data_IF_506953035622
#
_entry.id   IF_506953035622
#
_cell.length_a   1.000
_cell.length_b   1.000
_cell.length_c   1.000
_cell.angle_alpha   90.00
_cell.angle_beta   90.00
_cell.angle_gamma   90.00
#
_symmetry.space_group_name_H-M   'P 1'
#
loop_
_entity.id
_entity.type
_entity.pdbx_description
1 polymer ?
#
# COMPACT_ATOMS: atom_id res chain seq x y z
N UNK A 1 -37.98 -38.70 -73.69
CA UNK A 1 -38.11 -37.50 -74.07
C UNK A 1 -38.53 -36.89 -72.57
N UNK A 2 -39.00 -37.19 -72.42
CA UNK A 2 -39.80 -36.88 -71.01
C UNK A 2 -39.44 -37.12 -69.62
N UNK A 3 -38.90 -38.51 -69.60
CA UNK A 3 -37.93 -38.24 -68.36
C UNK A 3 -36.47 -38.09 -68.22
N UNK A 4 -36.07 -37.38 -69.16
CA UNK A 4 -35.17 -36.22 -69.49
C UNK A 4 -35.45 -35.36 -68.87
N UNK A 5 -36.55 -34.59 -69.18
CA UNK A 5 -37.49 -33.70 -68.31
C UNK A 5 -37.71 -33.05 -66.99
N UNK A 6 -38.25 -34.26 -66.43
CA UNK A 6 -38.69 -34.43 -65.50
C UNK A 6 -37.20 -34.78 -64.68
N UNK A 7 -36.17 -35.48 -64.73
CA UNK A 7 -34.95 -35.00 -64.13
C UNK A 7 -34.10 -33.67 -64.04
N UNK A 8 -34.09 -33.15 -64.78
CA UNK A 8 -33.69 -31.57 -64.99
C UNK A 8 -34.57 -31.03 -64.28
N UNK A 9 -35.93 -30.90 -63.86
CA UNK A 9 -37.19 -30.20 -63.20
C UNK A 9 -36.74 -30.48 -61.88
N UNK A 10 -36.52 -32.10 -61.28
CA UNK A 10 -35.94 -32.77 -60.10
C UNK A 10 -34.61 -31.67 -59.79
N UNK A 11 -33.71 -31.75 -60.47
CA UNK A 11 -32.47 -31.35 -60.17
C UNK A 11 -32.43 -29.56 -59.77
N UNK A 12 -33.23 -28.92 -60.45
CA UNK A 12 -33.65 -27.40 -60.72
C UNK A 12 -34.16 -27.24 -59.44
N UNK A 13 -35.35 -27.95 -58.91
CA UNK A 13 -35.98 -28.07 -57.65
C UNK A 13 -35.25 -27.96 -56.34
N UNK A 14 -34.38 -29.41 -56.86
CA UNK A 14 -33.67 -30.10 -55.71
C UNK A 14 -32.64 -28.75 -54.99
N UNK A 15 -31.70 -27.83 -55.82
CA UNK A 15 -30.78 -26.86 -55.89
C UNK A 15 -31.54 -26.20 -54.92
N UNK A 16 -33.19 -25.68 -55.97
CA UNK A 16 -33.57 -24.13 -55.25
C UNK A 16 -34.06 -24.38 -53.68
N UNK A 17 -34.86 -26.01 -53.38
CA UNK A 17 -35.18 -26.09 -52.13
C UNK A 17 -34.14 -26.30 -50.81
N UNK A 18 -32.94 -26.98 -51.61
CA UNK A 18 -31.63 -26.49 -50.70
C UNK A 18 -31.28 -25.32 -50.48
N UNK A 19 -31.43 -24.19 -50.99
CA UNK A 19 -31.27 -23.38 -51.07
C UNK A 19 -32.16 -22.64 -49.56
N UNK A 20 -33.13 -22.74 -50.31
CA UNK A 20 -34.40 -22.42 -48.94
C UNK A 20 -34.64 -22.75 -47.88
N UNK A 21 -34.52 -24.76 -47.65
CA UNK A 21 -33.92 -25.30 -46.19
C UNK A 21 -32.85 -25.02 -45.57
N UNK A 22 -31.91 -24.68 -46.26
CA UNK A 22 -30.35 -24.08 -45.18
C UNK A 22 -30.28 -22.73 -44.89
N UNK A 23 -30.82 -21.56 -45.65
CA UNK A 23 -31.30 -20.42 -44.97
C UNK A 23 -32.61 -20.25 -43.99
N UNK A 24 -33.51 -21.14 -43.80
CA UNK A 24 -33.99 -21.18 -42.85
C UNK A 24 -33.74 -22.06 -41.78
N UNK A 25 -33.08 -22.95 -41.86
CA UNK A 25 -32.21 -23.89 -40.75
C UNK A 25 -31.11 -22.85 -39.78
N UNK A 26 -30.63 -21.87 -40.94
CA UNK A 26 -29.38 -21.13 -40.49
C UNK A 26 -29.75 -20.32 -39.09
N UNK A 27 -31.67 -19.32 -39.74
CA UNK A 27 -31.85 -18.57 -38.76
C UNK A 27 -32.28 -19.32 -37.58
N UNK A 28 -32.94 -20.61 -37.81
CA UNK A 28 -33.19 -20.94 -36.52
C UNK A 28 -32.30 -21.13 -35.99
N UNK A 29 -31.31 -21.89 -36.17
CA UNK A 29 -29.70 -22.36 -35.41
C UNK A 29 -29.17 -20.59 -34.46
N UNK A 30 -29.30 -20.05 -35.31
CA UNK A 30 -28.62 -18.62 -34.70
C UNK A 30 -29.59 -18.09 -33.73
N UNK A 31 -30.98 -18.41 -33.71
CA UNK A 31 -31.65 -17.77 -32.51
C UNK A 31 -31.32 -18.80 -31.42
N UNK A 32 -31.25 -20.01 -31.46
CA UNK A 32 -31.13 -20.78 -30.33
C UNK A 32 -29.54 -20.89 -29.74
N UNK A 33 -28.52 -20.88 -30.58
CA UNK A 33 -27.61 -20.32 -29.87
C UNK A 33 -27.23 -18.91 -28.96
N UNK A 34 -28.33 -18.21 -29.76
CA UNK A 34 -28.21 -16.76 -29.04
C UNK A 34 -28.94 -16.78 -27.41
N UNK A 35 -30.18 -17.70 -27.77
CA UNK A 35 -31.13 -17.92 -26.53
C UNK A 35 -30.47 -18.85 -25.02
N UNK A 36 -29.23 -19.32 -25.64
CA UNK A 36 -28.58 -20.40 -24.81
C UNK A 36 -27.17 -19.16 -24.18
N UNK A 37 -26.70 -18.91 -25.13
CA UNK A 37 -25.59 -17.29 -24.79
C UNK A 37 -26.34 -16.69 -23.57
N UNK A 38 -27.75 -15.97 -23.74
CA UNK A 38 -28.37 -15.12 -22.96
C UNK A 38 -28.64 -16.03 -21.86
N UNK A 39 -28.58 -17.31 -21.61
CA UNK A 39 -29.06 -17.77 -20.48
C UNK A 39 -27.64 -18.18 -19.57
N UNK A 40 -26.80 -18.10 -20.08
CA UNK A 40 -25.14 -18.18 -19.69
C UNK A 40 -24.96 -16.89 -19.77
N UNK A 41 -24.93 -16.13 -19.81
CA UNK A 41 -24.36 -14.66 -19.64
C UNK A 41 -25.42 -14.45 -18.14
N UNK A 42 -26.48 -14.23 -18.08
CA UNK A 42 -27.86 -14.12 -16.53
C UNK A 42 -27.00 -14.66 -15.54
N UNK A 43 -26.39 -16.17 -16.03
CA UNK A 43 -26.14 -17.23 -14.98
C UNK A 43 -24.49 -16.50 -14.55
N UNK A 44 -24.22 -16.18 -15.05
CA UNK A 44 -22.74 -15.20 -14.84
C UNK A 44 -22.71 -14.24 -14.47
N UNK A 45 -23.91 -13.61 -14.93
CA UNK A 45 -23.75 -12.17 -14.25
C UNK A 45 -24.47 -12.41 -12.57
N UNK A 46 -25.26 -13.24 -12.33
CA UNK A 46 -26.11 -13.37 -10.97
C UNK A 46 -24.90 -13.79 -9.78
N UNK A 47 -23.59 -14.75 -10.61
CA UNK A 47 -22.71 -15.16 -9.86
C UNK A 47 -22.11 -14.32 -9.87
N UNK A 48 -21.65 -13.54 -10.72
CA UNK A 48 -20.73 -12.21 -10.70
C UNK A 48 -21.11 -11.20 -9.29
N UNK A 49 -22.67 -10.83 -9.34
CA UNK A 49 -23.91 -10.14 -8.34
C UNK A 49 -22.96 -10.42 -7.08
N UNK A 50 -23.01 -12.22 -6.63
CA UNK A 50 -23.23 -12.69 -5.53
C UNK A 50 -21.53 -12.65 -5.09
N UNK A 51 -20.29 -12.59 -5.89
CA UNK A 51 -19.31 -12.10 -5.40
C UNK A 51 -19.12 -11.14 -5.10
N UNK A 52 -19.13 -9.85 -6.31
CA UNK A 52 -19.12 -8.15 -5.46
C UNK A 52 -20.31 -8.43 -4.75
N UNK A 53 -21.30 -8.48 -3.97
CA UNK A 53 -21.54 -8.38 -2.91
C UNK A 53 -21.21 -8.92 -1.78
N UNK A 54 -20.25 -9.91 -1.90
CA UNK A 54 -19.47 -10.06 -0.23
C UNK A 54 -18.26 -10.01 -0.77
N UNK A 55 -17.74 -8.98 -1.50
CA UNK A 55 -16.36 -8.24 -1.57
C UNK A 55 -16.83 -6.63 -1.02
N UNK A 56 -18.03 -6.11 -1.35
CA UNK A 56 -18.60 -5.35 -0.78
C UNK A 56 -18.95 -5.32 0.43
N UNK A 57 -19.31 -6.37 1.31
CA UNK A 57 -19.53 -6.92 2.67
C UNK A 57 -18.16 -6.69 3.31
N UNK A 58 -17.10 -7.25 2.92
CA UNK A 58 -15.82 -7.26 3.86
C UNK A 58 -14.94 -5.63 3.97
N UNK A 59 -15.62 -5.15 2.56
CA UNK A 59 -15.16 -3.77 2.50
C UNK A 59 -16.10 -3.05 3.96
N UNK A 60 -17.00 -3.29 3.77
CA UNK A 60 -17.50 -2.68 4.89
C UNK A 60 -17.20 -3.01 6.51
N UNK A 61 -16.94 -4.07 6.48
CA UNK A 61 -16.29 -4.66 7.66
C UNK A 61 -14.86 -4.00 7.72
N UNK A 62 -13.88 -4.04 7.22
CA UNK A 62 -12.69 -3.49 7.27
C UNK A 62 -13.09 -1.73 7.34
N UNK A 63 -14.14 -1.67 6.73
CA UNK A 63 -13.94 -0.14 7.21
C UNK A 63 -14.87 0.07 8.16
N UNK A 64 -15.50 -0.75 8.90
CA UNK A 64 -16.33 -0.43 10.03
C UNK A 64 -14.92 -0.70 11.48
N UNK A 65 -14.05 -1.61 11.23
CA UNK A 65 -12.72 -1.82 11.97
C UNK A 65 -11.60 -0.70 11.75
N UNK A 66 -11.71 -0.25 11.07
CA UNK A 66 -10.78 1.01 10.80
C UNK A 66 -11.34 2.34 11.39
N UNK A 67 -12.65 2.40 11.46
CA UNK A 67 -13.10 3.16 12.17
C UNK A 67 -13.47 3.44 13.90
N UNK A 68 -13.01 2.09 14.08
CA UNK A 68 -12.88 1.72 15.17
C UNK A 68 -11.46 2.11 15.86
N UNK A 69 -10.56 1.40 15.50
CA UNK A 69 -9.24 1.71 15.31
C UNK A 69 -9.17 3.41 14.99
N UNK A 70 -9.47 3.88 14.13
CA UNK A 70 -8.91 5.75 14.63
C UNK A 70 -10.10 6.26 15.47
N UNK A 71 -11.17 5.88 15.66
CA UNK A 71 -11.62 6.54 17.22
C UNK A 71 -10.77 6.00 18.26
N UNK A 72 -10.08 4.70 18.42
CA UNK A 72 -9.30 4.59 19.62
C UNK A 72 -7.99 5.49 19.24
N UNK A 73 -7.20 5.73 18.28
CA UNK A 73 -6.21 6.87 17.56
C UNK A 73 -7.08 8.01 18.96
N UNK A 74 -8.02 8.73 18.27
CA UNK A 74 -8.63 9.80 18.63
C UNK A 74 -8.50 9.84 20.28
N UNK A 75 -8.96 9.27 20.91
CA UNK A 75 -9.30 8.97 22.09
C UNK A 75 -7.62 9.04 23.14
N UNK A 76 -7.02 7.89 22.65
CA UNK A 76 -5.79 8.09 22.59
C UNK A 76 -4.80 9.47 22.63
N UNK A 77 -4.80 10.30 21.20
CA UNK A 77 -4.31 11.41 21.53
C UNK A 77 -4.91 12.68 22.53
N UNK A 78 -6.32 12.71 22.91
CA UNK A 78 -7.14 13.23 23.50
C UNK A 78 -6.38 13.06 25.04
N UNK A 79 -6.18 11.61 25.64
CA UNK A 79 -5.54 11.74 26.88
C UNK A 79 -4.25 12.19 26.75
N UNK A 80 -3.38 12.11 25.93
CA UNK A 80 -1.98 12.69 25.52
C UNK A 80 -2.44 14.28 25.72
N UNK A 81 -3.43 14.85 25.35
CA UNK A 81 -3.21 16.48 25.02
C UNK A 81 -3.76 16.26 26.39
N UNK A 82 -4.32 15.82 27.23
CA UNK A 82 -4.98 16.06 28.79
C UNK A 82 -3.90 15.93 29.48
N UNK A 83 -2.86 14.83 29.78
CA UNK A 83 -1.49 14.46 30.07
C UNK A 83 -0.59 15.26 30.28
N UNK A 84 -0.41 16.33 28.97
CA UNK A 84 0.29 17.33 28.61
C UNK A 84 0.27 18.62 29.30
N UNK A 85 -1.24 19.07 29.07
CA UNK A 85 -1.90 20.21 29.67
C UNK A 85 -1.96 19.98 31.40
N UNK A 86 -1.97 18.27 31.96
CA UNK A 86 -1.56 18.68 33.51
C UNK A 86 -0.60 19.22 34.27
N UNK A 87 0.58 19.98 33.68
CA UNK A 87 1.40 20.63 34.20
C UNK A 87 3.13 19.53 33.68
N UNK A 88 4.02 20.88 33.78
CA UNK A 88 5.28 20.41 33.65
C UNK A 88 6.28 19.59 35.18
N UNK A 89 5.44 19.20 35.77
CA UNK A 89 6.16 18.92 37.35
C UNK A 89 5.61 17.06 37.77
N UNK A 90 5.02 16.60 36.50
CA UNK A 90 5.24 14.66 37.16
C UNK A 90 5.97 14.16 35.68
N UNK A 91 7.39 13.62 35.98
CA UNK A 91 8.28 13.24 35.20
C UNK A 91 9.28 13.63 34.15
N UNK A 92 10.15 13.99 34.16
CA UNK A 92 11.48 14.13 33.44
C UNK A 92 11.01 13.14 31.90
N UNK A 93 10.62 13.95 30.82
CA UNK A 93 10.12 13.36 29.67
C UNK A 93 11.49 12.54 29.23
N UNK A 94 11.39 11.36 29.07
CA UNK A 94 12.59 10.75 28.70
C UNK A 94 12.39 10.38 27.49
N UNK A 95 11.62 11.27 26.54
CA UNK A 95 10.92 10.88 25.30
C UNK A 95 12.38 10.72 24.04
N UNK A 96 13.87 10.49 24.11
CA UNK A 96 14.83 10.16 23.68
C UNK A 96 15.81 9.59 24.17
N UNK A 97 15.87 9.54 25.76
CA UNK A 97 17.01 9.05 27.08
C UNK A 97 16.51 7.61 26.92
N UNK A 98 15.64 7.02 27.59
CA UNK A 98 15.54 5.88 27.68
C UNK A 98 16.51 4.39 26.66
N UNK A 99 15.85 4.62 25.44
CA UNK A 99 15.75 3.61 24.48
C UNK A 99 17.13 4.42 23.77
N UNK A 100 17.92 4.99 23.82
CA UNK A 100 19.21 5.76 23.25
C UNK A 100 20.03 5.64 24.12
N UNK A 101 19.76 5.56 25.16
CA UNK A 101 20.64 5.27 26.42
C UNK A 101 21.14 3.78 26.11
N UNK A 102 19.83 2.88 26.92
CA UNK A 102 20.39 1.40 26.47
C UNK A 102 20.66 0.68 25.02
N UNK A 103 20.52 1.68 23.52
CA UNK A 103 21.06 0.93 22.98
C UNK A 103 22.42 1.55 22.45
N UNK A 104 22.82 2.60 23.12
CA UNK A 104 24.23 3.67 23.24
C UNK A 104 25.29 2.31 24.35
N UNK A 105 24.64 2.17 25.37
CA UNK A 105 24.82 0.94 25.75
C UNK A 105 25.58 -0.36 25.31
N UNK A 106 24.36 -0.96 25.02
CA UNK A 106 24.41 -2.33 24.30
C UNK A 106 25.52 -2.28 23.06
N UNK A 107 25.36 -1.34 22.37
CA UNK A 107 26.19 -0.92 21.10
C UNK A 107 27.52 -0.68 21.28
N UNK A 108 27.49 0.05 22.62
CA UNK A 108 29.01 0.71 22.70
C UNK A 108 29.92 -0.64 23.46
N UNK A 109 30.30 -1.37 22.01
CA UNK A 109 31.88 -2.00 22.53
C UNK A 109 32.79 -1.39 23.50
N UNK A 110 32.80 -2.05 24.70
CA UNK A 110 33.65 -1.56 25.73
C UNK A 110 34.64 -0.64 24.99
N UNK A 111 34.99 1.26 24.81
CA UNK A 111 36.51 1.62 24.70
C UNK A 111 36.69 1.42 25.73
N UNK A 112 38.04 0.46 25.28
CA UNK A 112 39.38 0.60 25.67
C UNK A 112 39.60 1.62 25.67
N UNK A 113 39.78 2.09 27.08
CA UNK A 113 40.03 3.31 27.68
C UNK A 113 41.53 2.81 27.34
N UNK A 114 42.24 3.00 26.87
CA UNK A 114 44.15 3.13 26.61
C UNK A 114 44.26 3.86 27.86
N UNK A 115 44.83 3.34 28.35
CA UNK A 115 45.56 3.59 29.90
C UNK A 115 46.75 4.39 29.17
N UNK A 116 46.52 5.70 29.00
CA UNK A 116 47.52 6.99 28.66
C UNK A 116 48.32 7.33 29.85
N UNK A 117 49.54 6.91 29.71
CA UNK A 117 50.28 7.18 30.67
C UNK A 117 50.08 8.03 31.82
N UNK A 118 49.65 8.09 33.22
CA UNK A 118 49.82 8.80 34.22
C UNK A 118 50.63 10.24 34.35
N UNK A 119 51.98 10.42 33.28
CA UNK A 119 52.82 10.89 33.47
C UNK A 119 52.34 12.37 32.21
N UNK A 120 51.02 12.24 31.58
CA UNK A 120 50.90 13.18 30.36
C UNK A 120 49.33 13.96 31.43
N UNK A 121 49.49 14.74 31.80
CA UNK A 121 48.29 15.75 32.43
C UNK A 121 47.00 15.70 31.56
N UNK A 122 46.22 15.98 31.34
CA UNK A 122 44.98 15.82 30.44
C UNK A 122 45.08 17.30 29.84
N UNK A 123 45.56 17.66 28.78
CA UNK A 123 45.36 18.54 27.53
C UNK A 123 44.01 19.55 28.15
N UNK A 124 44.16 20.70 28.66
CA UNK A 124 42.85 21.30 29.03
C UNK A 124 42.52 22.31 27.62
N UNK A 125 41.38 21.50 26.71
CA UNK A 125 40.86 21.84 25.83
C UNK A 125 39.87 22.86 26.01
N UNK A 126 40.23 24.28 26.94
CA UNK A 126 39.43 25.00 27.26
C UNK A 126 39.72 26.59 26.34
N UNK A 127 41.08 26.30 25.63
CA UNK A 127 41.72 27.58 24.59
C UNK A 127 41.42 26.81 23.64
N UNK A 128 40.59 25.39 22.95
CA UNK A 128 40.39 25.42 21.72
C UNK A 128 38.44 25.70 22.05
N UNK A 129 38.03 26.20 21.28
CA UNK A 129 36.53 26.28 20.86
C UNK A 129 36.22 25.23 19.88
N UNK A 130 35.26 23.99 20.36
CA UNK A 130 35.24 22.93 19.81
C UNK A 130 33.51 23.12 19.43
N UNK A 131 33.05 24.72 18.92
CA UNK A 131 31.84 24.73 18.26
C UNK A 131 32.07 25.34 16.44
N UNK A 132 31.51 25.36 16.07
CA UNK A 132 31.04 26.08 14.28
C UNK A 132 31.72 27.29 14.22
N UNK A 133 32.27 28.12 15.62
CA UNK A 133 32.70 29.64 15.34
C UNK A 133 34.25 28.89 15.77
N UNK A 134 35.31 29.49 14.71
CA UNK A 134 36.52 29.11 15.13
C UNK A 134 36.60 30.51 15.78
N UNK A 135 37.65 30.35 16.94
CA UNK A 135 37.96 31.89 17.79
C UNK A 135 39.02 32.47 16.72
N UNK A 136 39.05 33.60 16.45
CA UNK A 136 40.07 34.03 15.61
C UNK A 136 41.27 34.61 16.97
N UNK A 137 42.41 34.07 16.33
CA UNK A 137 43.04 34.42 17.25
C UNK A 137 43.98 36.01 17.14
N UNK A 138 42.94 36.55 18.38
CA UNK A 138 44.00 38.10 18.64
C UNK A 138 45.16 37.80 18.65
N UNK A 139 46.38 38.97 17.68
CA UNK A 139 47.26 39.36 17.28
C UNK A 139 48.14 40.37 18.68
N UNK A 140 49.01 39.55 19.05
CA UNK A 140 49.73 40.18 20.66
C UNK A 140 49.39 41.95 19.89
N UNK A 141 48.57 42.37 21.21
CA UNK A 141 48.86 44.47 21.09
C UNK A 141 49.91 44.07 22.07
N UNK A 142 51.60 44.75 21.68
CA UNK A 142 51.89 45.23 22.42
C UNK A 142 51.48 46.26 24.07
N UNK A 143 52.31 45.73 25.07
CA UNK A 143 52.15 46.94 25.89
C UNK A 143 52.68 47.91 25.96
N UNK A 144 52.03 48.62 26.23
CA UNK A 144 52.42 50.22 26.60
C UNK A 144 53.35 50.47 27.73
N UNK A 145 54.36 51.05 27.07
CA UNK A 145 55.13 52.73 28.29
C UNK A 145 55.60 53.79 27.56
#
# INVERSE_FOLDING_TARGET
MDLLVGLLLLAVGGIIGFFVAKYVNKDNQRSTDKAESEQTIQELMNQQAAEHIKETKQIAENLNAQSAILKQQIDAYEQLLISQKAGPERSSLSYFGEHTTAYLRNKSTKPTREKLNADIQPLDFSSQSSGLFSGTKEVPAKESK
#
